data_IF_587553709445
#
_entry.id   IF_587553709445
#
_cell.length_a   1.000
_cell.length_b   1.000
_cell.length_c   1.000
_cell.angle_alpha   90.00
_cell.angle_beta   90.00
_cell.angle_gamma   90.00
#
_symmetry.space_group_name_H-M   'P 1'
#
loop_
_entity.id
_entity.type
_entity.pdbx_description
1 polymer ?
#
# COMPACT_ATOMS: atom_id res chain seq x y z
N UNK A 1 5.97 9.29 20.41
CA UNK A 1 4.82 8.71 19.52
C UNK A 1 5.76 8.55 18.43
N UNK A 2 5.40 7.82 17.86
CA UNK A 2 6.33 7.50 16.44
C UNK A 2 5.79 7.59 15.14
N UNK A 3 5.44 9.17 14.89
CA UNK A 3 4.17 9.56 13.65
C UNK A 3 4.81 9.61 12.35
N UNK A 4 6.18 9.22 12.24
CA UNK A 4 6.72 9.69 10.98
C UNK A 4 8.46 8.78 10.79
N UNK A 5 9.22 8.12 11.92
CA UNK A 5 9.93 7.61 12.04
C UNK A 5 9.28 5.91 11.97
N UNK A 6 10.87 5.72 10.83
CA UNK A 6 10.96 4.57 9.89
C UNK A 6 11.59 3.64 11.41
N UNK A 7 11.05 2.40 11.33
CA UNK A 7 11.71 1.25 12.50
C UNK A 7 13.13 1.02 12.28
N UNK A 8 13.29 1.10 11.40
CA UNK A 8 14.91 0.52 10.82
C UNK A 8 16.49 2.31 11.53
N UNK A 9 15.55 2.84 11.42
CA UNK A 9 16.39 4.56 11.90
C UNK A 9 15.88 4.39 13.08
N UNK A 10 14.46 4.02 13.89
CA UNK A 10 14.88 4.17 14.94
C UNK A 10 15.53 3.66 15.89
N UNK A 11 15.70 2.21 15.63
CA UNK A 11 16.34 0.95 16.25
C UNK A 11 17.83 1.92 16.63
N UNK A 12 18.58 2.42 15.57
CA UNK A 12 19.56 2.60 15.21
C UNK A 12 19.86 4.06 16.21
N UNK A 13 19.23 5.23 16.39
CA UNK A 13 18.95 5.90 17.43
C UNK A 13 18.72 6.37 18.79
N UNK A 14 17.62 5.00 19.17
CA UNK A 14 17.72 4.72 20.58
C UNK A 14 18.32 3.59 21.51
N UNK A 15 19.61 3.66 20.08
CA UNK A 15 20.79 2.99 20.97
C UNK A 15 20.46 1.68 21.36
N UNK A 16 19.32 1.32 21.20
CA UNK A 16 18.50 -0.62 21.06
C UNK A 16 19.68 -1.44 20.06
N UNK A 17 20.14 -1.17 18.93
CA UNK A 17 21.18 -1.70 18.16
C UNK A 17 22.28 -2.20 18.52
N UNK A 18 22.82 -1.63 19.22
CA UNK A 18 23.88 -1.15 20.10
C UNK A 18 23.88 -1.88 21.60
N UNK A 19 23.12 -2.49 21.99
CA UNK A 19 22.50 -3.22 23.71
C UNK A 19 22.38 -4.24 23.51
N UNK A 20 21.43 -5.04 21.95
CA UNK A 20 21.42 -5.93 21.66
C UNK A 20 21.75 -6.83 20.33
N UNK A 21 22.81 -6.24 19.76
CA UNK A 21 23.95 -6.77 19.04
C UNK A 21 22.74 -6.62 17.85
N UNK A 22 21.82 -6.48 17.38
CA UNK A 22 20.75 -6.95 15.93
C UNK A 22 21.76 -6.74 14.78
N UNK A 23 21.62 -8.09 14.25
CA UNK A 23 21.85 -7.78 12.42
C UNK A 23 20.87 -7.18 11.91
N UNK A 24 20.76 -6.10 12.08
CA UNK A 24 19.90 -5.45 11.26
C UNK A 24 19.99 -5.17 9.83
N UNK A 25 19.80 -5.58 8.49
CA UNK A 25 19.77 -6.21 6.99
C UNK A 25 19.00 -4.91 6.71
N UNK A 26 19.96 -3.31 5.90
CA UNK A 26 19.11 -2.61 5.36
C UNK A 26 19.06 -3.42 3.63
N UNK A 27 17.56 -2.59 3.05
CA UNK A 27 16.97 -3.48 1.97
C UNK A 27 16.51 -1.80 1.66
N UNK A 28 17.17 -1.98 0.02
CA UNK A 28 16.45 -0.88 -1.16
C UNK A 28 15.61 -0.01 -0.46
N UNK A 29 14.53 -0.56 0.00
CA UNK A 29 13.14 -0.43 -0.14
C UNK A 29 12.75 0.22 1.68
N UNK A 30 13.89 -0.21 1.86
CA UNK A 30 13.97 0.17 3.72
C UNK A 30 13.66 1.96 3.76
N UNK A 31 14.21 2.84 2.75
CA UNK A 31 14.70 3.59 2.24
C UNK A 31 13.17 4.31 1.98
N UNK A 32 12.16 4.99 2.46
CA UNK A 32 10.86 5.66 1.37
C UNK A 32 11.33 6.90 1.74
N UNK A 33 11.43 7.92 0.67
CA UNK A 33 11.62 9.27 0.60
C UNK A 33 10.23 9.68 0.85
N UNK A 34 8.85 9.04 0.87
CA UNK A 34 7.50 9.48 1.49
C UNK A 34 7.45 9.49 3.00
N UNK A 35 6.55 10.20 3.30
CA UNK A 35 5.55 10.14 4.75
C UNK A 35 5.10 9.10 5.60
N UNK A 36 5.62 8.82 6.81
CA UNK A 36 5.64 7.58 7.28
C UNK A 36 4.57 6.94 7.77
N UNK A 37 3.40 8.16 7.94
CA UNK A 37 2.38 7.82 8.94
C UNK A 37 1.26 8.68 8.02
N UNK A 38 -0.07 7.79 7.40
CA UNK A 38 0.21 6.43 7.45
C UNK A 38 0.43 5.41 6.16
N UNK A 39 0.65 4.23 6.54
CA UNK A 39 1.37 3.40 4.87
C UNK A 39 0.86 3.72 3.85
N UNK A 40 1.61 4.16 2.80
CA UNK A 40 0.66 5.03 1.42
C UNK A 40 0.96 2.71 1.14
N UNK A 41 1.20 2.13 1.19
CA UNK A 41 0.91 1.02 0.45
C UNK A 41 -0.09 0.54 0.73
N UNK A 42 -0.40 0.34 2.25
CA UNK A 42 -2.00 -0.34 2.71
C UNK A 42 -3.19 0.59 2.51
N UNK A 43 -2.79 1.93 2.36
CA UNK A 43 -3.50 2.92 1.86
C UNK A 43 -4.00 2.56 0.75
N UNK A 44 -3.29 2.94 -0.30
CA UNK A 44 -3.43 2.75 -2.03
C UNK A 44 -4.34 1.21 -2.03
N UNK A 45 -3.52 0.08 -1.56
CA UNK A 45 -4.38 -1.10 -2.07
C UNK A 45 -5.53 -1.23 -1.30
N UNK A 46 -5.83 -0.52 0.00
CA UNK A 46 -6.88 -0.43 0.76
C UNK A 46 -8.29 -0.02 0.22
N UNK A 47 -7.93 1.25 -0.38
CA UNK A 47 -8.72 2.19 -1.18
C UNK A 47 -8.52 1.77 -2.50
N UNK A 48 -8.06 0.96 -3.44
CA UNK A 48 -8.01 0.56 -4.83
C UNK A 48 -8.96 -0.90 -4.99
N UNK A 49 -8.96 -1.46 -3.80
CA UNK A 49 -9.27 -3.29 -4.09
C UNK A 49 -10.88 -2.79 -3.46
N UNK A 50 -10.93 -2.06 -2.70
CA UNK A 50 -12.32 -1.69 -1.76
C UNK A 50 -13.85 -1.81 -2.70
N UNK A 51 -13.41 -0.77 -4.08
CA UNK A 51 -14.64 -1.10 -5.37
C UNK A 51 -14.86 -2.31 -5.73
N UNK A 52 -13.67 -3.26 -6.37
CA UNK A 52 -13.62 -4.26 -6.62
C UNK A 52 -13.90 -5.57 -5.58
N UNK A 53 -13.78 -5.21 -4.12
CA UNK A 53 -14.63 -6.93 -3.27
C UNK A 53 -15.83 -6.29 -3.11
N UNK A 54 -16.84 -5.16 -3.29
CA UNK A 54 -17.29 -5.02 -2.70
C UNK A 54 -18.77 -5.53 -4.18
N UNK A 55 -18.23 -4.86 -4.97
CA UNK A 55 -18.73 -5.66 -6.26
C UNK A 55 -18.75 -6.91 -6.35
N UNK A 56 -17.83 -7.36 -6.03
CA UNK A 56 -17.41 -9.33 -6.69
C UNK A 56 -18.20 -9.97 -5.59
N UNK A 57 -18.76 -9.27 -4.02
CA UNK A 57 -19.45 -10.06 -3.13
C UNK A 57 -20.90 -9.36 -3.48
N UNK A 58 -21.15 -8.57 -4.21
CA UNK A 58 -22.38 -8.47 -4.80
C UNK A 58 -22.60 -9.42 -5.77
N UNK A 59 -21.76 -9.65 -6.62
CA UNK A 59 -21.78 -10.45 -7.74
C UNK A 59 -22.36 -11.99 -7.60
N UNK A 60 -21.05 -12.48 -6.22
CA UNK A 60 -21.35 -13.58 -5.74
C UNK A 60 -22.94 -13.81 -4.89
N UNK A 61 -23.45 -12.85 -4.12
CA UNK A 61 -24.39 -13.21 -3.46
C UNK A 61 -25.41 -12.76 -4.91
N UNK A 62 -25.78 -12.68 -5.86
CA UNK A 62 -26.65 -12.88 -6.82
C UNK A 62 -27.18 -14.03 -7.02
N UNK A 63 -25.74 -14.99 -7.50
CA UNK A 63 -25.52 -16.04 -7.84
C UNK A 63 -25.60 -17.41 -7.16
N UNK A 64 -26.06 -16.79 -5.55
CA UNK A 64 -25.63 -18.09 -4.46
C UNK A 64 -26.99 -17.49 -3.34
N UNK A 65 -27.09 -18.11 -2.27
CA UNK A 65 -27.62 -17.84 -1.15
C UNK A 65 -26.63 -18.09 -0.23
N UNK A 66 -25.40 -18.83 -0.47
CA UNK A 66 -24.49 -18.92 0.78
C UNK A 66 -24.02 -17.79 1.40
N UNK A 67 -23.65 -16.85 2.44
CA UNK A 67 -23.74 -16.37 3.22
C UNK A 67 -21.85 -16.80 3.30
N UNK A 68 -21.67 -17.60 3.66
CA UNK A 68 -19.96 -18.15 3.19
C UNK A 68 -18.98 -17.23 1.98
N UNK A 69 -19.64 -17.90 0.91
CA UNK A 69 -19.62 -17.42 -0.38
C UNK A 69 -19.47 -16.27 -0.87
N UNK A 70 -20.38 -15.25 0.17
CA UNK A 70 -20.47 -13.83 -0.23
C UNK A 70 -19.46 -13.19 0.70
N UNK A 71 -18.46 -13.96 1.50
CA UNK A 71 -17.86 -13.76 2.34
C UNK A 71 -16.14 -13.95 1.71
N UNK A 72 -16.06 -14.44 1.13
CA UNK A 72 -14.60 -14.42 0.37
C UNK A 72 -14.16 -14.03 -0.65
N UNK A 73 -14.26 -12.75 -0.80
CA UNK A 73 -14.05 -11.72 -1.66
C UNK A 73 -13.24 -11.00 -0.45
N UNK A 74 -14.01 -10.57 0.64
CA UNK A 74 -13.62 -9.91 1.86
C UNK A 74 -12.59 -10.69 2.55
N UNK A 75 -11.95 -12.21 2.85
CA UNK A 75 -11.30 -12.51 3.28
C UNK A 75 -10.19 -12.77 2.37
N UNK A 76 -10.34 -12.65 1.22
CA UNK A 76 -8.91 -12.48 -0.25
C UNK A 76 -8.46 -10.81 0.26
N UNK A 77 -9.45 -10.25 -0.09
CA UNK A 77 -9.10 -8.61 0.00
C UNK A 77 -8.45 -8.61 1.89
N UNK A 78 -8.67 -8.84 2.78
CA UNK A 78 -7.91 -8.90 3.99
C UNK A 78 -6.75 -9.85 4.49
N UNK A 79 -6.72 -10.75 3.79
CA UNK A 79 -5.28 -11.63 3.51
C UNK A 79 -4.26 -10.80 3.01
N UNK A 80 -4.81 -10.03 1.30
CA UNK A 80 -3.75 -9.34 0.69
C UNK A 80 -3.37 -7.70 1.68
N UNK A 81 -3.83 -7.40 2.49
CA UNK A 81 -3.99 -6.06 3.34
C UNK A 81 -2.95 -6.34 4.45
N UNK A 82 -3.16 -7.50 5.23
CA UNK A 82 -2.21 -8.54 5.67
C UNK A 82 -0.85 -8.54 5.49
N UNK A 83 -0.78 -9.57 3.92
CA UNK A 83 0.03 -9.72 3.17
C UNK A 83 1.09 -8.41 3.35
N UNK A 84 0.47 -7.37 2.78
CA UNK A 84 1.41 -6.28 1.99
C UNK A 84 1.59 -5.27 3.47
N UNK A 85 1.07 -5.54 4.58
CA UNK A 85 1.38 -4.70 5.78
C UNK A 85 2.95 -5.58 6.69
N UNK A 86 2.91 -6.61 6.58
CA UNK A 86 3.07 -8.06 7.09
C UNK A 86 5.11 -7.74 5.98
N UNK A 87 5.21 -7.84 4.77
CA UNK A 87 6.01 -7.43 3.92
C UNK A 87 6.37 -5.94 4.69
N UNK A 88 5.64 -4.25 4.95
CA UNK A 88 6.25 -3.28 5.31
C UNK A 88 6.83 -3.07 6.78
N UNK A 89 6.14 -4.38 7.46
CA UNK A 89 7.59 -4.69 8.77
C UNK A 89 8.21 -5.28 8.88
N UNK A 90 7.98 -6.27 8.00
CA UNK A 90 9.16 -7.00 8.02
C UNK A 90 10.73 -6.20 7.34
N UNK A 91 10.67 -5.85 6.40
CA UNK A 91 11.68 -4.80 5.90
C UNK A 91 11.53 -3.01 6.73
N UNK A 92 11.42 -3.39 8.40
CA UNK A 92 11.40 -2.36 9.20
C UNK A 92 11.29 -0.93 8.86
N UNK A 93 9.78 -0.53 7.52
CA UNK A 93 9.74 0.23 6.42
C UNK A 93 8.78 1.57 7.24
N UNK A 94 7.53 0.13 7.98
CA UNK A 94 7.00 0.96 9.16
C UNK A 94 6.53 0.14 9.90
N UNK A 95 6.35 0.91 11.13
CA UNK A 95 5.55 0.14 12.74
C UNK A 95 3.92 -0.24 12.16
N UNK A 96 3.53 -1.21 13.27
CA UNK A 96 2.66 -1.71 13.06
C UNK A 96 1.34 -0.72 13.01
N UNK A 97 1.81 0.22 13.70
CA UNK A 97 0.18 0.70 13.95
C UNK A 97 -0.07 1.92 12.78
N UNK A 98 1.23 2.33 11.98
CA UNK A 98 1.22 3.18 10.97
C UNK A 98 0.41 1.77 9.83
N UNK A 99 0.86 0.73 9.06
CA UNK A 99 0.29 -0.33 8.34
C UNK A 99 -1.29 -0.36 8.61
N UNK A 100 -1.73 -0.62 10.35
CA UNK A 100 -3.45 -0.45 10.43
C UNK A 100 -3.97 0.92 10.63
N UNK A 101 -3.19 2.16 10.69
CA UNK A 101 -3.99 3.40 10.69
C UNK A 101 -3.67 3.35 8.67
N UNK A 102 -3.31 2.73 7.69
CA UNK A 102 -3.37 2.91 6.72
C UNK A 102 -3.99 2.01 5.89
N UNK A 103 -4.19 0.83 6.31
CA UNK A 103 -5.38 -0.04 5.55
C UNK A 103 -6.84 0.63 6.40
N UNK A 104 -6.82 0.86 7.55
CA UNK A 104 -8.09 2.17 8.02
C UNK A 104 -8.48 3.21 6.81
N UNK A 105 -7.90 3.76 6.79
CA UNK A 105 -7.69 5.15 6.06
C UNK A 105 -7.97 4.82 4.63
N UNK A 106 -7.74 3.75 3.81
CA UNK A 106 -7.55 3.17 2.54
C UNK A 106 -8.95 3.04 2.61
N UNK A 107 -9.17 2.11 3.58
CA UNK A 107 -10.98 1.15 3.65
C UNK A 107 -11.78 2.45 3.34
N UNK A 108 -11.52 3.56 4.41
CA UNK A 108 -12.17 4.69 4.34
C UNK A 108 -12.60 5.41 2.72
N UNK A 109 -11.39 5.75 2.94
CA UNK A 109 -11.42 6.49 1.59
C UNK A 109 -11.91 5.90 0.12
N UNK A 110 -11.90 4.16 0.23
CA UNK A 110 -11.88 3.37 -1.13
C UNK A 110 -13.74 3.51 -1.12
N UNK A 111 -14.30 3.45 0.30
CA UNK A 111 -15.90 3.72 0.96
C UNK A 111 -16.37 4.72 0.17
N UNK A 112 -15.79 6.03 0.40
CA UNK A 112 -15.93 7.20 0.27
C UNK A 112 -16.15 7.53 -1.45
N UNK A 113 -15.10 7.59 -1.76
CA UNK A 113 -14.78 7.61 -3.26
C UNK A 113 -15.90 6.49 -4.16
N UNK A 114 -16.08 5.21 -3.75
CA UNK A 114 -17.06 4.15 -4.55
C UNK A 114 -18.84 4.96 -4.26
N UNK A 115 -19.44 6.19 -3.19
CA UNK A 115 -20.64 6.63 -3.30
C UNK A 115 -20.34 7.78 -4.49
N UNK A 116 -19.21 8.41 -4.74
CA UNK A 116 -18.87 9.48 -5.63
C UNK A 116 -18.66 9.33 -6.94
N UNK A 117 -18.28 7.69 -7.69
CA UNK A 117 -17.69 7.96 -8.94
C UNK A 117 -18.04 8.78 -9.89
N UNK A 118 -17.07 9.42 -10.29
CA UNK A 118 -16.77 10.20 -11.41
C UNK A 118 -17.42 9.70 -13.25
N UNK A 119 -18.55 10.06 -12.35
CA UNK A 119 -19.30 10.10 -13.90
C UNK A 119 -19.36 10.14 -15.44
N UNK A 120 -18.51 11.29 -15.74
CA UNK A 120 -18.15 12.30 -16.43
C UNK A 120 -16.76 11.48 -17.05
N UNK A 121 -15.96 10.89 -16.39
CA UNK A 121 -15.25 10.29 -17.20
C UNK A 121 -15.71 8.74 -17.75
N UNK A 122 -14.89 8.49 -18.92
CA UNK A 122 -15.22 7.08 -19.76
C UNK A 122 -13.92 6.12 -19.33
N UNK A 123 -14.40 4.83 -19.08
CA UNK A 123 -12.75 4.19 -18.87
C UNK A 123 -11.77 4.67 -19.32
N UNK A 124 -12.01 4.70 -20.95
CA UNK A 124 -10.83 4.96 -21.50
C UNK A 124 -9.90 6.62 -21.17
N UNK A 125 -10.34 7.28 -20.50
CA UNK A 125 -9.67 8.46 -19.61
C UNK A 125 -9.08 7.67 -18.55
N UNK A 126 -8.89 6.63 -17.42
CA UNK A 126 -8.19 6.56 -16.74
C UNK A 126 -7.44 4.94 -17.27
N UNK A 127 -7.79 4.61 -17.85
CA UNK A 127 -6.94 3.76 -18.76
C UNK A 127 -5.56 4.51 -19.69
N UNK A 128 -5.85 5.26 -19.91
CA UNK A 128 -5.17 6.40 -20.67
C UNK A 128 -3.87 7.19 -19.84
N UNK A 129 -4.31 8.04 -18.51
CA UNK A 129 -4.15 8.74 -17.33
C UNK A 129 -3.05 6.96 -16.71
N UNK A 130 -3.22 6.27 -16.24
CA UNK A 130 -2.68 5.16 -15.65
C UNK A 130 -1.59 4.64 -16.77
N UNK A 131 -1.46 4.75 -17.92
CA UNK A 131 -0.26 4.49 -19.02
C UNK A 131 0.10 5.22 -19.23
N UNK A 132 -0.07 6.93 -18.67
CA UNK A 132 0.88 7.66 -18.93
C UNK A 132 1.53 7.95 -17.88
N UNK A 133 1.34 7.90 -16.41
CA UNK A 133 1.62 7.39 -14.88
C UNK A 133 2.59 6.51 -15.19
N UNK A 134 2.52 5.51 -15.78
CA UNK A 134 3.01 4.56 -15.93
C UNK A 134 4.81 4.76 -16.68
N UNK A 135 4.55 5.36 -17.95
CA UNK A 135 5.23 5.36 -18.91
C UNK A 135 5.99 6.61 -18.41
N UNK A 136 5.31 7.47 -17.85
CA UNK A 136 6.59 8.58 -17.33
C UNK A 136 7.38 8.03 -16.07
N UNK A 137 6.58 7.24 -15.11
CA UNK A 137 7.71 6.55 -14.03
C UNK A 137 8.55 5.87 -15.11
N UNK A 138 8.87 4.71 -15.84
CA UNK A 138 9.59 4.01 -16.32
C UNK A 138 10.31 5.51 -17.03
N UNK A 139 9.86 6.39 -17.51
CA UNK A 139 10.66 7.34 -18.33
C UNK A 139 11.74 7.86 -17.58
N UNK A 140 11.31 9.00 -16.54
CA UNK A 140 12.29 9.09 -15.60
C UNK A 140 13.11 8.02 -14.82
N UNK A 141 12.87 6.85 -14.56
CA UNK A 141 13.54 6.06 -13.58
C UNK A 141 14.58 5.50 -14.96
N UNK A 142 14.11 5.47 -16.30
CA UNK A 142 15.50 5.21 -17.17
C UNK A 142 16.31 6.95 -17.42
N UNK A 143 15.81 7.64 -17.09
CA UNK A 143 16.78 9.40 -17.54
C UNK A 143 17.63 9.30 -16.38
N UNK A 144 17.16 8.74 -14.95
CA UNK A 144 17.83 8.78 -14.10
C UNK A 144 19.15 7.90 -13.72
N UNK A 145 18.95 6.58 -14.58
CA UNK A 145 19.68 6.00 -14.56
C UNK A 145 20.84 5.77 -15.43
N UNK A 146 20.37 6.68 -16.43
CA UNK A 146 21.12 7.19 -17.81
C UNK A 146 21.86 8.30 -17.10
N UNK A 147 21.81 9.00 -15.71
CA UNK A 147 22.43 10.34 -16.06
C UNK A 147 23.64 9.82 -14.56
N UNK A 148 23.39 8.60 -14.69
CA UNK A 148 24.57 8.08 -13.04
C UNK A 148 23.89 8.14 -12.06
N UNK A 149 22.56 7.89 -11.69
CA UNK A 149 22.09 7.92 -10.59
C UNK A 149 21.67 6.60 -10.60
N UNK A 150 22.01 5.75 -9.07
CA UNK A 150 21.07 4.86 -9.14
C UNK A 150 20.15 4.70 -7.96
N UNK A 151 19.27 4.60 -8.65
CA UNK A 151 17.89 4.44 -7.73
C UNK A 151 17.82 3.49 -6.81
N UNK A 152 18.21 2.01 -6.58
CA UNK A 152 18.58 1.16 -5.92
C UNK A 152 18.95 1.49 -4.54
N UNK A 153 19.80 2.68 -4.39
CA UNK A 153 20.40 2.87 -2.93
C UNK A 153 20.68 4.04 -2.54
#
# INVERSE_FOLDING_TARGET
>A
FLFGERPYWWIHESGLSSREQLPLRQFPVTCETGPGDPSGHCMILGAALWPIVTALSSAVSRCTRRRVLRLIPFLVYILLLVAMGLSRIFVLAHFPHQVLTGSLAGMALGWGLQRWPPNFLKYRFFLAAALGLLLSALALHGLATAAGLDLDW
#
